data_IF_080012302050
#
_entry.id   IF_080012302050
#
_cell.length_a   1.000
_cell.length_b   1.000
_cell.length_c   1.000
_cell.angle_alpha   90.00
_cell.angle_beta   90.00
_cell.angle_gamma   90.00
#
_symmetry.space_group_name_H-M   'P 1'
#
loop_
_entity.id
_entity.type
_entity.pdbx_description
1 polymer ?
#
# COMPACT_ATOMS: atom_id res chain seq x y z
N UNK A 1 -17.86 -8.26 39.12
CA UNK A 1 -18.25 -7.89 38.25
C UNK A 1 -18.05 -6.17 37.53
N UNK A 2 -18.14 -4.97 38.30
CA UNK A 2 -17.96 -3.81 38.29
C UNK A 2 -16.33 -3.43 37.91
N UNK A 3 -15.46 -4.31 38.24
CA UNK A 3 -14.10 -4.42 38.11
C UNK A 3 -13.56 -4.60 36.46
N UNK A 4 -14.56 -5.51 36.52
CA UNK A 4 -14.35 -6.03 34.61
C UNK A 4 -14.36 -5.31 33.56
N UNK A 5 -15.20 -4.28 33.90
CA UNK A 5 -16.16 -3.38 32.93
C UNK A 5 -15.23 -2.27 33.11
N UNK A 6 -14.64 -1.73 33.98
CA UNK A 6 -13.49 -1.01 34.25
C UNK A 6 -12.16 -0.71 33.48
N UNK A 7 -11.77 -2.41 33.71
CA UNK A 7 -10.72 -2.78 33.25
C UNK A 7 -10.69 -2.69 31.12
N UNK A 8 -12.03 -2.96 31.22
CA UNK A 8 -11.82 -2.69 29.69
C UNK A 8 -12.33 -1.75 28.72
N UNK A 9 -12.20 -0.51 30.18
CA UNK A 9 -12.48 0.88 29.35
C UNK A 9 -10.72 1.49 29.60
N UNK A 10 -10.71 1.92 27.99
CA UNK A 10 -9.29 2.45 28.05
C UNK A 10 -9.25 4.27 28.27
N UNK A 11 -9.08 4.94 29.15
CA UNK A 11 -8.55 6.11 29.80
C UNK A 11 -9.44 6.92 27.92
N UNK A 12 -9.81 8.03 27.61
CA UNK A 12 -9.36 8.77 26.18
C UNK A 12 -8.33 9.47 26.20
N UNK A 13 -7.61 9.72 26.83
CA UNK A 13 -6.52 10.37 26.35
C UNK A 13 -5.40 9.29 25.67
N UNK A 14 -5.56 7.93 26.40
CA UNK A 14 -4.52 6.66 25.78
C UNK A 14 -5.30 6.24 24.51
N UNK A 15 -6.55 6.48 24.32
CA UNK A 15 -6.97 5.93 22.96
C UNK A 15 -6.35 7.26 21.51
N UNK A 16 -6.49 8.74 22.20
CA UNK A 16 -5.78 9.52 21.73
C UNK A 16 -4.03 10.01 21.25
N UNK A 17 -3.42 9.13 22.29
CA UNK A 17 -2.11 9.15 22.10
C UNK A 17 -1.47 7.53 21.25
N UNK A 18 -2.45 7.01 21.22
CA UNK A 18 -2.26 5.69 20.36
C UNK A 18 -2.58 5.78 19.05
N UNK A 19 -3.76 6.66 19.26
CA UNK A 19 -4.05 7.35 17.53
C UNK A 19 -2.95 8.36 17.11
N UNK A 20 -1.95 9.20 17.51
CA UNK A 20 -1.43 9.78 17.34
C UNK A 20 0.17 9.05 16.87
N UNK A 21 0.45 8.09 17.79
CA UNK A 21 1.49 7.64 17.01
C UNK A 21 0.99 6.59 15.98
N UNK A 22 -0.13 6.22 15.52
CA UNK A 22 -0.19 5.29 14.75
C UNK A 22 -0.10 6.07 13.43
N UNK A 23 -0.56 7.67 13.92
CA UNK A 23 -0.80 8.47 12.37
C UNK A 23 0.76 9.00 12.16
N UNK A 24 1.75 9.09 13.04
CA UNK A 24 3.18 9.58 13.02
C UNK A 24 3.46 8.17 12.57
N UNK A 25 3.61 7.01 12.42
CA UNK A 25 4.26 5.88 12.35
C UNK A 25 3.86 5.65 10.56
N UNK A 26 2.59 6.24 10.13
CA UNK A 26 2.11 5.74 9.05
C UNK A 26 2.65 6.78 8.14
N UNK A 27 2.72 8.48 8.67
CA UNK A 27 3.57 9.08 8.00
C UNK A 27 5.07 8.47 7.58
N UNK A 28 5.69 8.28 8.34
CA UNK A 28 6.88 7.44 8.50
C UNK A 28 6.82 6.23 7.32
N UNK A 29 5.44 5.39 7.56
CA UNK A 29 5.81 4.00 6.68
C UNK A 29 5.27 5.16 4.89
N UNK A 30 4.99 5.96 4.45
CA UNK A 30 4.43 6.51 3.58
C UNK A 30 5.70 7.15 3.11
N UNK A 31 6.57 7.43 3.98
CA UNK A 31 7.92 8.18 3.06
C UNK A 31 8.88 7.20 2.61
N UNK A 32 8.97 6.20 3.67
CA UNK A 32 10.04 5.31 3.36
C UNK A 32 9.34 4.64 1.68
N UNK A 33 8.10 4.61 1.78
CA UNK A 33 7.39 3.67 0.86
C UNK A 33 7.83 4.25 -0.83
N UNK A 34 7.56 5.59 -0.79
CA UNK A 34 7.59 7.03 -1.75
C UNK A 34 9.00 7.20 -2.08
N UNK A 35 9.94 7.35 -0.92
CA UNK A 35 11.28 6.98 -1.06
C UNK A 35 12.34 6.93 -1.93
N UNK A 36 12.21 7.35 -2.86
CA UNK A 36 13.67 6.78 -4.79
C UNK A 36 12.25 5.28 -4.96
N UNK A 37 10.91 5.41 -4.67
CA UNK A 37 10.04 4.79 -5.33
C UNK A 37 10.48 3.60 -4.89
N UNK A 38 10.39 3.18 -3.79
CA UNK A 38 10.63 1.77 -3.17
C UNK A 38 9.31 0.81 -3.31
N UNK A 39 8.28 1.35 -3.48
CA UNK A 39 6.83 0.66 -3.79
C UNK A 39 7.62 -0.31 -5.15
N UNK A 40 8.27 -0.02 -5.93
CA UNK A 40 8.90 -0.37 -6.82
C UNK A 40 9.16 -1.59 -7.10
N UNK A 41 10.24 -2.40 -5.74
CA UNK A 41 10.76 -3.17 -5.28
C UNK A 41 9.69 -4.10 -4.86
N UNK A 42 9.40 -5.26 -5.78
CA UNK A 42 8.02 -6.26 -5.47
C UNK A 42 8.94 -7.07 -3.66
N UNK A 43 10.31 -7.45 -3.84
CA UNK A 43 10.55 -7.70 -2.49
C UNK A 43 10.47 -6.26 -1.02
N UNK A 44 10.58 -5.67 -1.32
CA UNK A 44 9.63 -4.63 -0.34
C UNK A 44 8.62 -4.81 0.49
N UNK A 45 8.88 -5.56 1.43
CA UNK A 45 8.06 -6.26 2.60
C UNK A 45 7.63 -5.87 3.80
N UNK A 46 6.51 -5.72 4.89
CA UNK A 46 5.92 -5.11 6.02
C UNK A 46 8.05 -5.02 6.69
N UNK A 47 7.70 -6.64 6.74
CA UNK A 47 8.97 -6.49 7.54
C UNK A 47 10.12 -5.84 7.91
N UNK A 48 10.49 -5.20 6.22
CA UNK A 48 11.93 -4.42 6.05
C UNK A 48 11.10 -3.26 6.37
N UNK A 49 9.98 -2.45 6.23
CA UNK A 49 9.67 -1.52 6.30
C UNK A 49 10.11 -1.85 7.81
N UNK A 50 9.08 -2.46 8.95
CA UNK A 50 9.80 -2.52 10.07
C UNK A 50 11.09 -2.03 10.63
N UNK A 51 12.05 -3.36 9.66
CA UNK A 51 13.21 -3.03 10.12
C UNK A 51 14.06 -2.03 10.16
N UNK A 52 13.64 -1.11 8.53
CA UNK A 52 14.30 0.49 8.42
C UNK A 52 13.53 1.52 9.73
N UNK A 53 12.04 1.22 9.96
CA UNK A 53 11.53 1.86 10.93
C UNK A 53 11.90 1.65 12.90
N UNK A 54 12.88 1.10 12.87
CA UNK A 54 12.94 0.50 13.95
C UNK A 54 11.52 -0.08 15.15
N UNK A 55 10.99 -1.32 14.31
CA UNK A 55 9.56 -1.03 15.25
C UNK A 55 9.46 -3.05 14.46
N UNK A 56 8.15 -3.09 14.69
CA UNK A 56 7.86 -4.47 14.22
C UNK A 56 6.88 -4.26 13.17
N UNK A 57 6.13 -5.85 12.73
CA UNK A 57 5.17 -6.07 11.59
C UNK A 57 3.80 -5.38 12.52
N UNK A 58 3.64 -5.87 13.47
CA UNK A 58 2.22 -5.56 14.49
C UNK A 58 1.77 -4.38 14.49
N UNK A 59 2.81 -3.26 14.75
CA UNK A 59 2.72 -1.65 14.91
C UNK A 59 2.69 -1.48 13.49
N UNK A 60 3.43 -1.69 12.34
CA UNK A 60 3.11 -1.65 10.50
C UNK A 60 1.70 -1.55 10.04
N UNK A 61 1.26 -2.76 10.60
CA UNK A 61 0.35 -3.27 10.37
C UNK A 61 -1.38 -2.78 10.67
N UNK A 62 -0.90 -2.35 12.27
CA UNK A 62 -1.80 -1.28 12.85
C UNK A 62 -2.13 -0.08 13.09
N UNK A 63 -0.97 0.14 12.04
CA UNK A 63 -1.38 1.66 11.81
C UNK A 63 -1.55 1.83 10.52
N UNK A 64 -1.14 1.15 9.70
CA UNK A 64 -1.75 1.24 7.92
C UNK A 64 -3.59 0.83 8.24
N UNK A 65 -3.94 -0.17 9.17
CA UNK A 65 -5.50 -0.20 9.36
C UNK A 65 -6.15 1.15 9.96
N UNK A 66 -5.45 1.48 10.91
CA UNK A 66 -6.04 2.51 11.63
C UNK A 66 -6.43 3.98 10.37
N UNK A 67 -5.25 4.02 10.13
CA UNK A 67 -5.35 5.26 8.81
C UNK A 67 -5.74 4.69 7.24
N UNK A 68 -6.06 3.82 6.85
CA UNK A 68 -6.30 3.41 5.73
C UNK A 68 -7.64 2.37 5.80
N UNK A 69 -7.79 1.57 6.67
CA UNK A 69 -9.07 0.31 7.02
C UNK A 69 -8.41 -0.77 6.28
N UNK A 70 -7.27 -0.61 5.62
CA UNK A 70 -6.77 -1.84 4.63
C UNK A 70 -4.99 -2.60 5.59
N UNK A 71 -4.62 -2.94 4.53
CA UNK A 71 -3.56 -3.73 5.12
C UNK A 71 -2.02 -3.37 3.96
N UNK A 72 -0.87 -3.69 4.59
CA UNK A 72 0.26 -3.37 3.67
C UNK A 72 0.58 -3.69 2.28
N UNK A 73 -0.08 -4.77 1.58
CA UNK A 73 -0.21 -5.07 0.07
C UNK A 73 -1.40 -4.01 -0.48
N UNK A 74 -2.37 -3.82 0.01
CA UNK A 74 -2.85 -2.94 -0.59
C UNK A 74 -2.71 -1.32 -0.66
N UNK A 75 -1.86 -0.95 0.36
CA UNK A 75 -1.36 0.21 0.56
C UNK A 75 -0.03 0.05 -0.42
N UNK A 76 0.50 -0.87 -0.69
CA UNK A 76 1.54 -0.77 -1.64
C UNK A 76 0.94 -0.76 -3.07
N UNK A 77 0.36 -1.87 -3.20
CA UNK A 77 -0.42 -1.56 -4.46
C UNK A 77 -0.85 -0.70 -4.84
N UNK A 78 -1.79 0.26 -4.20
CA UNK A 78 -2.22 1.32 -4.65
C UNK A 78 -0.80 2.42 -5.03
N UNK A 79 0.05 2.71 -4.35
CA UNK A 79 1.29 3.19 -5.44
C UNK A 79 1.37 2.82 -6.80
N UNK A 80 1.75 1.31 -6.60
CA UNK A 80 2.44 0.33 -8.09
C UNK A 80 1.46 0.73 -9.02
N UNK A 81 -0.26 0.77 -8.61
CA UNK A 81 -1.20 0.70 -9.79
C UNK A 81 -1.18 2.34 -10.52
N UNK A 82 -0.89 3.34 -9.62
CA UNK A 82 -1.00 4.64 -10.22
C UNK A 82 0.15 4.91 -11.03
N UNK A 83 1.34 4.14 -10.65
CA UNK A 83 2.55 4.09 -11.40
C UNK A 83 2.24 3.75 -12.96
N UNK A 84 1.81 2.51 -12.90
CA UNK A 84 1.63 1.54 -13.84
C UNK A 84 0.41 2.53 -14.79
N UNK A 85 -0.73 2.95 -14.32
CA UNK A 85 -1.47 3.90 -14.62
C UNK A 85 -0.57 5.05 -15.74
N UNK A 86 0.25 5.58 -15.23
CA UNK A 86 1.25 7.15 -15.75
C UNK A 86 1.79 5.96 -16.81
N UNK A 87 2.73 4.85 -16.70
CA UNK A 87 3.66 4.75 -17.06
C UNK A 87 2.75 4.35 -19.27
N UNK A 88 1.46 3.70 -18.49
CA UNK A 88 0.46 3.22 -20.04
C UNK A 88 0.34 4.60 -20.74
N UNK A 89 -0.27 5.53 -19.78
CA UNK A 89 -0.55 6.92 -20.94
C UNK A 89 0.60 7.36 -21.55
N UNK A 90 2.15 7.57 -21.12
CA UNK A 90 3.03 7.91 -21.09
C UNK A 90 4.00 7.44 -22.50
N UNK A 91 4.44 8.38 -23.59
CA UNK A 91 5.29 8.12 -24.56
C UNK A 91 6.21 7.60 -24.66
N UNK A 92 7.02 7.57 -23.16
CA UNK A 92 8.27 7.44 -22.68
C UNK A 92 8.53 6.03 -22.59
N UNK A 93 7.03 5.12 -22.26
CA UNK A 93 6.84 3.86 -22.10
C UNK A 93 6.17 3.16 -23.63
N UNK A 94 5.73 4.13 -24.28
CA UNK A 94 4.90 3.14 -25.36
C UNK A 94 5.42 1.96 -26.46
N UNK A 95 6.94 1.62 -26.16
CA UNK A 95 7.36 0.26 -26.52
C UNK A 95 7.54 -0.73 -26.00
N UNK A 96 7.17 -0.28 -24.47
CA UNK A 96 6.71 -1.22 -23.42
C UNK A 96 5.25 -2.49 -23.51
N UNK A 97 5.55 -3.55 -23.43
CA UNK A 97 4.12 -4.03 -23.20
C UNK A 97 3.31 -3.95 -22.01
N UNK A 98 1.86 -4.04 -21.63
CA UNK A 98 1.36 -3.93 -20.56
C UNK A 98 2.12 -4.47 -19.50
N UNK A 99 2.30 -5.82 -19.28
CA UNK A 99 2.96 -6.33 -18.61
C UNK A 99 4.15 -6.22 -18.06
N UNK A 100 5.19 -5.67 -18.59
CA UNK A 100 6.40 -4.76 -18.66
C UNK A 100 6.47 -3.96 -17.33
N UNK A 101 5.42 -2.87 -17.77
CA UNK A 101 4.78 -1.80 -17.26
C UNK A 101 4.65 -2.18 -15.55
N UNK A 102 3.81 -3.20 -15.74
CA UNK A 102 3.16 -4.09 -14.70
C UNK A 102 4.59 -4.31 -13.47
N UNK A 103 5.88 -4.80 -14.07
CA UNK A 103 6.47 -5.48 -13.62
C UNK A 103 7.54 -4.30 -13.03
N UNK A 104 7.53 -3.37 -13.70
CA UNK A 104 8.48 -2.20 -13.43
C UNK A 104 8.21 -1.18 -12.65
N UNK A 105 6.39 -1.14 -12.11
CA UNK A 105 5.93 -0.64 -11.17
C UNK A 105 6.14 -1.23 -9.81
N UNK A 106 6.66 -2.64 -10.23
CA UNK A 106 6.56 -3.26 -8.57
C UNK A 106 6.45 -4.42 -8.22
N UNK A 107 4.98 -5.01 -9.34
CA UNK A 107 4.39 -5.92 -9.29
C UNK A 107 5.19 -7.60 -9.36
N UNK A 108 5.24 -8.38 -8.57
CA UNK A 108 6.27 -9.64 -8.50
C UNK A 108 6.05 -10.28 -9.90
N UNK A 109 4.44 -10.68 -10.09
CA UNK A 109 4.36 -10.99 -11.81
C UNK A 109 3.01 -10.74 -12.37
N UNK A 110 2.57 -11.23 -13.62
CA UNK A 110 1.85 -10.91 -14.51
C UNK A 110 0.46 -10.94 -14.05
N UNK A 111 0.28 -12.29 -13.22
CA UNK A 111 -1.09 -12.24 -12.39
C UNK A 111 -1.44 -11.35 -11.01
N UNK A 112 -0.42 -11.09 -10.58
CA UNK A 112 -0.38 -10.30 -9.34
C UNK A 112 -0.98 -8.94 -10.00
N UNK A 113 -0.41 -7.97 -10.66
CA UNK A 113 -0.69 -7.30 -11.76
C UNK A 113 -1.81 -7.16 -12.11
N UNK A 114 -2.48 -8.33 -12.59
CA UNK A 114 -3.76 -8.11 -13.46
C UNK A 114 -4.62 -8.56 -12.66
N UNK A 115 -4.65 -9.25 -11.37
CA UNK A 115 -5.40 -9.32 -10.42
C UNK A 115 -5.83 -7.93 -9.59
N UNK A 116 -4.59 -7.41 -9.19
CA UNK A 116 -4.93 -5.86 -8.24
C UNK A 116 -5.14 -5.00 -9.02
N UNK A 117 -5.09 -4.91 -10.51
CA UNK A 117 -5.57 -3.84 -11.56
C UNK A 117 -7.32 -3.62 -11.57
N UNK A 118 -7.50 -5.26 -11.72
CA UNK A 118 -8.78 -5.54 -12.22
C UNK A 118 -9.82 -5.15 -10.93
N UNK A 119 -9.03 -5.81 -10.01
CA UNK A 119 -10.04 -5.32 -8.41
C UNK A 119 -10.53 -4.04 -8.09
N UNK A 120 -8.87 -3.21 -8.37
CA UNK A 120 -9.52 -1.36 -8.27
C UNK A 120 -10.37 -1.03 -9.10
N UNK A 121 -10.00 -0.90 -10.24
CA UNK A 121 -10.54 -0.39 -11.83
C UNK A 121 -11.60 -1.42 -12.34
N UNK A 122 -12.22 -2.79 -12.12
CA UNK A 122 -13.06 -2.90 -12.47
C UNK A 122 -12.92 -3.07 -13.92
N UNK A 123 -11.41 -3.27 -14.53
CA UNK A 123 -11.14 -3.69 -16.13
C UNK A 123 -9.77 -3.82 -16.20
N UNK A 124 -9.30 -5.02 -17.24
CA UNK A 124 -8.41 -5.18 -17.47
C UNK A 124 -7.00 -4.07 -17.57
N UNK A 125 -5.64 -4.17 -17.58
CA UNK A 125 -4.63 -3.63 -17.84
C UNK A 125 -4.52 -3.07 -19.36
N UNK A 126 -4.93 -3.75 -20.16
CA UNK A 126 -5.22 -4.17 -21.61
C UNK A 126 -5.98 -2.94 -22.18
N UNK A 127 -7.32 -3.26 -21.44
CA UNK A 127 -8.29 -2.35 -22.27
C UNK A 127 -8.18 -1.13 -21.34
N UNK A 128 -7.42 -0.93 -20.47
CA UNK A 128 -6.98 0.21 -19.25
C UNK A 128 -6.27 1.12 -20.80
N UNK A 129 -5.54 0.55 -21.16
CA UNK A 129 -4.30 1.06 -21.79
C UNK A 129 -4.92 1.88 -23.10
N UNK A 130 -5.98 0.66 -23.58
CA UNK A 130 -6.62 1.24 -25.45
C UNK A 130 -7.49 2.06 -24.72
N UNK A 131 -8.01 2.86 -23.60
CA UNK A 131 -8.74 3.78 -23.10
C UNK A 131 -10.37 3.13 -23.03
N UNK A 132 -10.50 2.07 -23.15
CA UNK A 132 -11.62 1.48 -22.49
C UNK A 132 -12.33 1.36 -21.55
N UNK A 133 -13.84 1.65 -21.15
CA UNK A 133 -14.32 1.65 -19.86
C UNK A 133 -14.54 0.12 -19.50
N UNK A 134 -14.70 0.69 -17.76
CA UNK A 134 -15.05 -0.60 -17.30
C UNK A 134 -16.62 -1.11 -18.02
#
# INVERSE_FOLDING_TARGET
>A
AMNEKNDKEIPAYRTRLKSERSDRLYVQILEELTRNKRYRDPAFTARQMAEILHTNTRYISAAIANCTGGNYNMMVNKFRLRDACRMMQSPRYAHLTTEEIGLLAGFSSRQAFYLAFSRVYDITPRAYRLGLKP
#
